data_IF_231427877604
#
_entry.id   IF_231427877604
#
_cell.length_a   1.000
_cell.length_b   1.000
_cell.length_c   1.000
_cell.angle_alpha   90.00
_cell.angle_beta   90.00
_cell.angle_gamma   90.00
#
_symmetry.space_group_name_H-M   'P 1'
#
loop_
_entity.id
_entity.type
_entity.pdbx_description
1 polymer ?
#
# COMPACT_ATOMS: atom_id res chain seq x y z
N UNK A 1 1.44 -0.95 -5.34
CA UNK A 1 -0.07 -2.13 -5.73
C UNK A 1 -0.44 -2.54 -5.01
N UNK A 2 -1.95 -2.79 -4.65
CA UNK A 2 -2.36 -3.04 -3.14
C UNK A 2 -2.94 -4.36 -2.81
N UNK A 3 -1.95 -5.09 -3.82
CA UNK A 3 -2.48 -6.46 -4.26
C UNK A 3 -3.87 -6.69 -4.13
N UNK A 4 -4.51 -5.97 -4.22
CA UNK A 4 -6.14 -5.86 -4.65
C UNK A 4 -6.41 -7.17 -6.03
N UNK A 5 -7.12 -7.39 -6.18
CA UNK A 5 -7.83 -8.58 -7.25
C UNK A 5 -6.66 -9.43 -7.53
N UNK A 6 -5.47 -9.84 -7.03
CA UNK A 6 -4.97 -11.26 -7.06
C UNK A 6 -5.32 -12.32 -7.35
N UNK A 7 -6.01 -12.50 -6.38
CA UNK A 7 -7.05 -14.06 -6.99
C UNK A 7 -7.89 -14.02 -8.35
N UNK A 8 -7.74 -12.58 -9.04
CA UNK A 8 -8.44 -12.35 -10.30
C UNK A 8 -7.53 -12.97 -11.18
N UNK A 9 -6.62 -13.03 -11.25
CA UNK A 9 -5.38 -12.75 -12.46
C UNK A 9 -4.75 -14.55 -12.51
N UNK A 10 -4.60 -15.16 -12.94
CA UNK A 10 -3.91 -16.62 -13.45
C UNK A 10 -2.39 -16.06 -13.35
N UNK A 11 -2.07 -17.46 -12.72
CA UNK A 11 -0.57 -17.73 -11.99
C UNK A 11 0.39 -17.28 -13.76
N UNK A 12 -0.11 -17.55 -14.72
CA UNK A 12 0.07 -17.18 -16.18
C UNK A 12 0.58 -15.89 -16.39
N UNK A 13 -0.44 -14.77 -16.31
CA UNK A 13 -0.39 -13.38 -16.23
C UNK A 13 0.23 -12.71 -15.54
N UNK A 14 0.15 -13.03 -14.56
CA UNK A 14 0.82 -12.82 -13.10
C UNK A 14 2.04 -12.72 -13.40
N UNK A 15 2.92 -13.76 -13.69
CA UNK A 15 4.41 -14.04 -14.41
C UNK A 15 4.23 -13.39 -15.71
N UNK A 16 3.85 -13.23 -16.82
CA UNK A 16 4.07 -11.89 -17.75
C UNK A 16 4.52 -10.79 -17.21
N UNK A 17 3.59 -9.75 -16.01
CA UNK A 17 3.55 -8.75 -15.58
C UNK A 17 5.19 -8.66 -15.42
N UNK A 18 5.32 -9.99 -14.25
CA UNK A 18 6.44 -9.93 -13.54
C UNK A 18 7.36 -9.93 -14.24
N UNK A 19 7.90 -10.66 -15.28
CA UNK A 19 8.60 -10.85 -16.00
C UNK A 19 8.67 -9.70 -16.94
N UNK A 20 8.36 -8.83 -17.33
CA UNK A 20 7.91 -7.51 -17.95
C UNK A 20 8.27 -6.12 -17.44
N UNK A 21 8.28 -6.43 -16.08
CA UNK A 21 8.24 -5.40 -15.14
C UNK A 21 8.86 -6.37 -13.78
N UNK A 22 10.13 -6.73 -13.99
CA UNK A 22 11.27 -7.19 -13.24
C UNK A 22 10.83 -6.68 -11.44
N UNK A 23 10.56 -7.00 -10.74
CA UNK A 23 10.01 -6.25 -9.18
C UNK A 23 11.21 -7.24 -8.35
N UNK A 24 11.92 -5.72 -7.48
CA UNK A 24 13.03 -6.61 -6.98
C UNK A 24 13.29 -6.80 -5.39
N UNK A 25 13.37 -7.60 -4.76
CA UNK A 25 13.30 -7.89 -3.05
C UNK A 25 12.84 -7.22 -2.24
N UNK A 26 13.33 -5.54 -2.85
CA UNK A 26 12.65 -4.37 -2.17
C UNK A 26 11.84 -3.28 -2.83
N UNK A 27 11.04 -3.86 -3.55
CA UNK A 27 9.52 -3.33 -4.43
C UNK A 27 8.34 -2.48 -3.38
N UNK A 28 8.34 -3.34 -2.15
CA UNK A 28 7.40 -2.98 -1.48
C UNK A 28 7.79 -1.73 -0.62
N UNK A 29 9.47 -1.76 -0.01
CA UNK A 29 10.03 -1.08 0.42
C UNK A 29 10.33 0.23 0.18
N UNK A 30 10.13 0.57 -1.49
CA UNK A 30 11.02 1.17 -3.01
C UNK A 30 9.21 2.09 -3.11
N UNK A 31 8.48 1.41 -2.96
CA UNK A 31 7.08 2.05 -2.77
C UNK A 31 6.98 2.98 -2.03
N UNK A 32 6.84 2.30 -0.47
CA UNK A 32 7.17 3.26 0.99
C UNK A 32 7.99 4.42 0.48
N UNK A 33 8.89 4.17 -0.01
CA UNK A 33 10.08 5.35 0.32
C UNK A 33 9.78 6.87 -0.86
N UNK A 34 9.06 5.68 -1.47
CA UNK A 34 8.75 7.26 -2.89
C UNK A 34 7.95 7.50 -2.55
N UNK A 35 6.25 7.23 -1.93
CA UNK A 35 5.63 7.78 -1.18
C UNK A 35 5.97 8.56 0.08
N UNK A 36 6.74 8.08 1.02
CA UNK A 36 7.24 9.40 2.01
C UNK A 36 8.68 10.46 1.08
N UNK A 37 9.23 9.79 0.33
CA UNK A 37 9.86 11.25 0.03
C UNK A 37 8.55 11.78 -1.12
N UNK A 38 7.83 11.95 -1.33
CA UNK A 38 6.68 12.67 -2.03
C UNK A 38 6.24 13.34 -0.73
N UNK A 39 5.78 12.97 0.39
CA UNK A 39 5.14 13.56 1.29
C UNK A 39 6.00 14.41 2.40
N UNK A 40 7.01 14.03 2.86
CA UNK A 40 7.91 14.68 3.66
C UNK A 40 8.26 16.13 3.71
N UNK A 41 8.22 16.64 2.17
CA UNK A 41 8.46 18.57 1.97
C UNK A 41 6.88 18.73 1.93
N UNK A 42 5.73 18.48 2.33
CA UNK A 42 4.41 19.44 2.50
C UNK A 42 3.60 18.30 3.83
N UNK A 43 3.99 18.50 4.92
CA UNK A 43 3.56 17.38 5.70
C UNK A 43 2.02 18.22 6.10
N UNK A 44 1.49 19.67 5.95
CA UNK A 44 0.53 19.97 5.35
C UNK A 44 -0.43 19.51 5.07
N UNK A 45 -0.40 18.68 3.66
CA UNK A 45 -0.93 18.05 2.95
C UNK A 45 -0.86 16.87 3.22
N UNK A 46 -0.46 16.33 4.32
CA UNK A 46 -1.11 14.79 4.79
C UNK A 46 -2.38 14.82 5.60
N UNK A 47 -3.63 15.98 5.98
CA UNK A 47 -4.49 16.21 5.89
C UNK A 47 -5.68 15.09 5.89
N UNK A 48 -5.62 13.92 4.37
CA UNK A 48 -6.64 13.47 3.88
C UNK A 48 -7.11 12.75 4.76
N UNK A 49 -6.38 12.13 6.13
CA UNK A 49 -7.22 11.25 6.92
C UNK A 49 -8.47 11.38 7.76
N UNK A 50 -8.75 12.53 7.75
CA UNK A 50 -9.81 13.17 8.74
C UNK A 50 -11.27 12.36 8.38
N UNK A 51 -11.07 11.55 8.07
CA UNK A 51 -12.49 10.32 7.33
C UNK A 51 -12.30 9.19 8.59
N UNK A 52 -11.54 8.82 8.80
CA UNK A 52 -10.59 8.05 9.81
C UNK A 52 -10.34 8.75 10.91
N UNK A 53 -10.23 10.15 11.12
CA UNK A 53 -10.39 10.40 12.32
C UNK A 53 -11.82 10.37 13.25
N UNK A 54 -13.16 10.50 12.43
CA UNK A 54 -14.34 10.56 12.84
C UNK A 54 -14.62 9.14 14.19
N UNK A 55 -14.67 8.42 13.19
CA UNK A 55 -14.78 6.65 13.66
C UNK A 55 -13.89 6.72 15.41
N UNK A 56 -12.63 6.90 14.68
CA UNK A 56 -11.59 6.60 15.83
C UNK A 56 -11.67 7.34 17.16
N UNK A 57 -12.54 8.37 16.89
CA UNK A 57 -12.40 9.37 18.24
C UNK A 57 -13.65 8.54 18.76
N UNK A 58 -14.66 8.30 18.28
CA UNK A 58 -16.43 7.68 18.43
C UNK A 58 -16.52 6.51 19.05
N UNK A 59 -15.56 5.35 18.02
CA UNK A 59 -15.44 4.05 18.40
C UNK A 59 -14.09 3.34 19.06
N UNK A 60 -14.04 3.23 20.52
CA UNK A 60 -12.63 2.52 20.99
C UNK A 60 -12.33 1.23 20.05
N UNK A 61 -12.96 0.34 19.50
CA UNK A 61 -12.95 -0.79 19.00
C UNK A 61 -12.38 0.23 17.14
N UNK A 62 -12.63 0.94 16.94
CA UNK A 62 -11.95 0.93 15.56
C UNK A 62 -10.67 1.38 15.49
N UNK A 63 -10.31 0.56 14.71
CA UNK A 63 -8.35 0.33 14.49
C UNK A 63 -8.44 1.00 12.92
N UNK A 64 -8.11 1.99 12.65
CA UNK A 64 -7.01 2.24 11.49
C UNK A 64 -6.76 1.39 11.03
N UNK A 65 -6.91 1.05 9.56
CA UNK A 65 -5.96 0.11 8.85
C UNK A 65 -4.25 0.76 8.16
N UNK A 66 -3.62 0.12 8.57
CA UNK A 66 -1.91 0.45 8.22
C UNK A 66 -2.09 0.57 6.82
N UNK A 67 -1.91 1.48 6.07
CA UNK A 67 -1.51 1.61 4.62
C UNK A 67 -0.57 0.77 4.36
N UNK A 68 0.95 0.98 4.90
CA UNK A 68 2.11 0.33 5.06
C UNK A 68 1.90 -1.19 5.74
N UNK A 69 1.04 -1.60 5.85
CA UNK A 69 0.57 -2.89 6.95
C UNK A 69 0.29 -3.49 5.26
N UNK A 70 -1.04 -3.37 4.66
CA UNK A 70 -1.35 -4.07 3.60
C UNK A 70 -0.74 -3.71 2.18
N UNK A 71 0.55 -2.76 2.00
CA UNK A 71 1.45 -2.98 1.52
C UNK A 71 1.97 -4.23 1.61
N UNK A 72 2.82 -4.27 2.68
CA UNK A 72 3.83 -5.25 3.25
C UNK A 72 2.93 -6.94 3.17
N UNK A 73 1.66 -6.81 3.30
CA UNK A 73 0.90 -7.91 3.65
C UNK A 73 0.30 -8.21 1.96
N UNK A 74 0.47 -7.87 0.90
CA UNK A 74 -0.02 -8.19 -0.27
C UNK A 74 0.76 -9.40 -0.64
N UNK A 75 0.13 -9.98 -1.68
CA UNK A 75 0.64 -11.11 -2.24
C UNK A 75 1.54 -11.17 -3.16
N UNK A 76 1.81 -9.99 -3.58
CA UNK A 76 2.73 -10.09 -4.64
C UNK A 76 4.40 -10.15 -4.28
N UNK A 77 5.25 -11.00 -4.77
CA UNK A 77 6.63 -10.80 -4.09
C UNK A 77 6.97 -9.68 -5.15
N UNK A 78 8.32 -9.56 -3.96
CA UNK A 78 9.13 -7.71 -3.35
C UNK A 78 8.63 -7.08 -2.31
#
# INVERSE_FOLDING_TARGET
MLGLDFEGFSDAERQVVVAAHPRTERFKEDILQTFYDGIKHKPGATFGNVKADVPADNDPHFHRENFCSVIRGSAWPG
#
